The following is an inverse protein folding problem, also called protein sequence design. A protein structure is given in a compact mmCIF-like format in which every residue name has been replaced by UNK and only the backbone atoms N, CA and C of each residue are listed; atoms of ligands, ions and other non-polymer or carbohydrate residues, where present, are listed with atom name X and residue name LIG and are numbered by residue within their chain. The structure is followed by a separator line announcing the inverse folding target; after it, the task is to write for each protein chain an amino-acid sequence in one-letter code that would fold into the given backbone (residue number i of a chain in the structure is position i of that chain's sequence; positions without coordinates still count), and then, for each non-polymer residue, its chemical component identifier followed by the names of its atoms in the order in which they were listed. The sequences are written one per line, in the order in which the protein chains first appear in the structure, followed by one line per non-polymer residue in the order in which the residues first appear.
data_IF_628689078974
#
_entry.id   IF_628689078974
#
_cell.length_a   1.000
_cell.length_b   1.000
_cell.length_c   1.000
_cell.angle_alpha   90.00
_cell.angle_beta   90.00
_cell.angle_gamma   90.00
#
_symmetry.space_group_name_H-M   'P 1'
#
loop_
_entity.id
_entity.type
_entity.pdbx_description
1 polymer ?
#
# COMPACT_ATOMS: atom_id res chain seq x y z
N UNK A 1 15.20 -3.12 9.52
CA UNK A 1 13.93 -2.20 9.70
C UNK A 1 12.72 -3.39 10.00
N UNK A 2 11.74 -2.84 10.37
CA UNK A 2 10.91 -2.92 11.14
C UNK A 2 9.73 -2.63 9.86
N UNK A 3 9.12 -4.53 10.38
CA UNK A 3 7.72 -5.31 9.28
C UNK A 3 6.35 -5.22 10.03
N UNK A 4 6.76 -4.23 11.24
CA UNK A 4 4.94 -4.45 12.50
C UNK A 4 4.12 -5.05 11.96
N UNK A 5 3.87 -3.37 10.98
CA UNK A 5 2.63 -2.98 10.48
C UNK A 5 2.31 -4.27 9.50
N UNK A 6 3.30 -4.52 8.75
CA UNK A 6 2.74 -5.45 7.26
C UNK A 6 2.90 -6.54 7.95
N UNK A 7 3.41 -7.23 9.17
CA UNK A 7 3.35 -8.70 9.66
C UNK A 7 1.75 -8.77 10.01
N UNK A 8 0.98 -7.43 11.11
CA UNK A 8 -0.04 -7.47 11.87
C UNK A 8 -1.06 -7.08 10.60
N UNK A 9 -0.94 -6.69 9.72
CA UNK A 9 -1.79 -6.68 8.72
C UNK A 9 -2.00 -8.15 8.02
N UNK A 10 -0.87 -8.74 7.51
CA UNK A 10 -1.33 -10.01 6.73
C UNK A 10 -2.06 -11.16 8.05
N UNK A 11 -1.91 -11.06 9.31
CA UNK A 11 -1.86 -12.13 10.28
C UNK A 11 -2.71 -12.09 10.91
N UNK A 12 -3.67 -10.61 11.29
CA UNK A 12 -5.02 -9.97 11.82
C UNK A 12 -5.57 -9.46 10.77
N UNK A 13 -5.70 -8.94 9.77
CA UNK A 13 -6.46 -8.51 8.80
C UNK A 13 -7.01 -7.17 9.12
N UNK A 14 -7.92 -7.01 8.47
CA UNK A 14 -8.28 -5.41 8.45
C UNK A 14 -9.46 -5.12 9.62
N UNK A 15 -9.93 -3.98 9.95
CA UNK A 15 -10.54 -4.05 10.73
C UNK A 15 -11.73 -2.98 10.37
N UNK A 16 -12.85 -4.09 9.91
CA UNK A 16 -13.90 -3.62 9.02
C UNK A 16 -15.12 -2.77 9.68
N UNK A 17 -15.10 -2.61 10.99
CA UNK A 17 -15.42 -1.45 11.50
C UNK A 17 -15.07 -0.18 11.26
N UNK A 18 -13.78 0.25 11.57
CA UNK A 18 -12.88 1.40 11.14
C UNK A 18 -12.60 1.23 9.77
N UNK A 19 -13.01 1.45 8.58
CA UNK A 19 -12.38 1.02 7.24
C UNK A 19 -11.37 2.31 6.72
N UNK A 20 -11.70 3.07 7.21
CA UNK A 20 -10.45 4.45 6.96
C UNK A 20 -9.40 4.33 7.91
N UNK A 21 -9.48 3.83 8.99
CA UNK A 21 -8.13 3.32 9.77
C UNK A 21 -7.31 2.06 9.32
N UNK A 22 -8.03 0.93 8.01
CA UNK A 22 -7.65 -0.07 8.02
C UNK A 22 -6.82 0.38 6.77
N UNK A 23 -7.11 1.47 5.63
CA UNK A 23 -6.68 1.80 4.60
C UNK A 23 -5.36 2.44 5.43
N UNK A 24 -5.52 3.33 6.28
CA UNK A 24 -4.37 4.12 7.48
C UNK A 24 -3.25 3.09 7.28
N UNK A 25 -3.35 1.88 8.17
CA UNK A 25 -2.71 0.54 8.55
C UNK A 25 -2.16 0.46 7.00
N UNK A 26 -2.80 -0.27 5.88
CA UNK A 26 -2.45 -0.28 4.51
C UNK A 26 -1.87 0.50 4.19
N UNK A 27 -2.01 1.55 4.00
CA UNK A 27 -0.68 2.94 3.52
C UNK A 27 0.38 2.42 4.12
N UNK A 28 0.41 2.27 5.72
CA UNK A 28 1.61 1.95 6.34
C UNK A 28 2.58 0.87 6.36
N UNK A 29 1.88 -0.19 6.05
CA UNK A 29 2.58 -1.40 5.78
C UNK A 29 3.06 -1.14 4.45
N UNK A 30 2.33 -0.90 3.27
CA UNK A 30 3.17 -0.11 2.07
C UNK A 30 4.65 0.39 2.40
N UNK A 31 4.53 1.67 2.88
CA UNK A 31 6.01 2.06 3.31
C UNK A 31 6.66 1.09 3.75
N UNK A 32 6.41 0.56 4.80
CA UNK A 32 7.36 -0.81 5.25
C UNK A 32 7.97 -1.75 4.06
N UNK A 33 7.11 -1.58 3.57
CA UNK A 33 7.63 -2.58 2.17
C UNK A 33 8.74 -2.05 1.19
N UNK A 34 8.13 -0.61 0.73
CA UNK A 34 8.86 0.65 -0.39
C UNK A 34 10.21 0.91 0.56
N UNK A 35 10.46 0.56 1.76
CA UNK A 35 11.52 1.28 3.00
C UNK A 35 12.39 0.43 2.86
N UNK A 36 12.54 -1.07 1.72
CA UNK A 36 13.27 -1.91 1.86
C UNK A 36 14.50 -1.88 1.27
N UNK A 37 15.77 -1.84 2.25
CA UNK A 37 16.91 -1.48 1.42
C UNK A 37 17.12 -2.41 0.28
N UNK A 38 17.58 -1.76 -0.89
CA UNK A 38 17.47 -2.97 -2.06
C UNK A 38 16.25 -3.01 -2.67
N UNK A 39 15.53 -2.49 -2.57
CA UNK A 39 14.15 -2.29 -3.65
C UNK A 39 14.67 -2.05 -4.62
N UNK A 40 14.19 -2.79 -6.51
CA UNK A 40 14.17 -2.21 -7.10
C UNK A 40 13.13 -1.36 -7.81
N UNK A 41 13.16 -0.15 -8.54
CA UNK A 41 12.26 0.46 -8.76
C UNK A 41 12.74 0.62 -10.51
N UNK A 42 13.42 -0.16 -11.27
CA UNK A 42 13.49 0.20 -12.36
C UNK A 42 12.26 0.11 -13.18
N UNK A 43 11.48 -0.92 -12.98
CA UNK A 43 10.02 -1.04 -13.52
C UNK A 43 8.85 -0.59 -13.45
N UNK A 44 8.73 -0.04 -12.38
CA UNK A 44 8.08 0.83 -11.82
C UNK A 44 7.90 2.10 -12.69
N UNK A 45 6.81 3.11 -12.07
CA UNK A 45 6.68 4.74 -12.45
C UNK A 45 7.43 5.20 -11.39
N UNK A 46 7.76 4.66 -10.20
CA UNK A 46 8.63 5.67 -9.22
C UNK A 46 10.58 5.57 -9.42
N UNK A 47 10.87 6.31 -9.88
CA UNK A 47 12.78 6.58 -9.53
C UNK A 47 13.82 6.21 -8.49
N UNK A 48 12.40 5.93 -7.11
CA UNK A 48 13.22 5.80 -5.73
C UNK A 48 12.63 5.44 -4.87
N UNK A 49 12.31 4.82 -3.86
CA UNK A 49 11.79 4.92 -2.59
C UNK A 49 11.15 6.10 -1.75
N UNK A 50 12.32 7.21 -2.28
CA UNK A 50 11.50 8.82 -1.46
C UNK A 50 10.59 9.10 -2.60
N UNK A 51 10.62 8.65 -3.51
CA UNK A 51 9.53 9.06 -4.50
C UNK A 51 7.70 8.01 -4.21
N UNK A 52 8.18 7.00 -4.16
CA UNK A 52 7.39 6.37 -4.31
C UNK A 52 6.61 6.60 -2.49
N UNK A 53 7.70 6.14 -1.21
CA UNK A 53 6.65 7.06 -0.14
C UNK A 53 6.30 7.77 -0.01
N UNK A 54 6.80 9.12 -0.73
CA UNK A 54 6.27 10.90 -0.96
C UNK A 54 4.77 10.44 -1.32
N UNK A 55 4.77 10.12 -2.52
CA UNK A 55 3.45 9.55 -2.64
C UNK A 55 2.53 9.02 -2.02
N UNK A 56 2.64 7.57 -1.27
CA UNK A 56 1.72 6.98 -0.14
C UNK A 56 1.66 7.71 0.94
N UNK A 57 3.01 9.03 1.17
CA UNK A 57 2.61 9.69 2.10
C UNK A 57 1.21 11.00 1.86
N UNK A 58 1.11 11.38 0.73
CA UNK A 58 0.10 12.39 0.51
C UNK A 58 -1.27 11.62 0.47
N UNK A 59 -1.11 10.74 -0.02
CA UNK A 59 -2.78 10.11 0.42
C UNK A 59 -3.22 9.99 1.68
N UNK A 60 -2.15 9.28 2.50
CA UNK A 60 -2.40 8.92 4.24
C UNK A 60 -2.64 10.61 4.66
N UNK A 61 -2.18 11.31 4.47
CA UNK A 61 -2.20 13.49 4.47
C UNK A 61 -3.72 13.20 4.41
N UNK A 62 -3.87 12.72 3.46
CA UNK A 62 -5.66 13.19 2.58
C UNK A 62 -6.56 12.71 3.79
N UNK A 63 -6.33 11.34 3.66
CA UNK A 63 -7.03 10.64 4.66
C UNK A 63 -7.37 11.10 6.14
N UNK A 64 -5.73 11.52 6.82
CA UNK A 64 -5.65 11.92 8.41
C UNK A 64 -6.60 13.46 8.00
N UNK A 65 -6.56 14.43 7.21
CA UNK A 65 -6.97 15.41 7.04
C UNK A 65 -8.49 15.50 7.13
N UNK A 66 -9.56 14.06 6.93
CA UNK A 66 -10.80 13.43 6.71
C UNK A 66 -11.08 13.66 5.31
N UNK A 67 -10.16 13.32 4.28
CA UNK A 67 -10.91 13.97 2.62
C UNK A 67 -9.89 12.66 2.28
N UNK A 68 -11.02 11.46 1.79
CA UNK A 68 -11.12 9.74 0.92
C UNK A 68 -10.75 10.61 -0.57
N UNK A 69 -9.39 9.90 -0.57
CA UNK A 69 -8.96 10.38 -2.13
C UNK A 69 -9.75 9.68 -3.49
N UNK A 70 -10.02 10.02 -4.28
CA UNK A 70 -10.74 8.98 -5.55
C UNK A 70 -9.84 7.32 -5.16
N UNK A 71 -11.22 6.63 -5.73
CA UNK A 71 -10.86 5.47 -5.59
C UNK A 71 -9.78 5.16 -6.17
N UNK A 72 -9.66 5.44 -8.03
CA UNK A 72 -9.20 5.56 -8.92
C UNK A 72 -7.71 5.83 -8.35
N UNK A 73 -6.96 6.78 -7.98
CA UNK A 73 -5.47 7.31 -7.27
C UNK A 73 -5.18 6.27 -6.58
N UNK A 74 -5.66 5.50 -5.74
CA UNK A 74 -5.14 4.50 -4.72
C UNK A 74 -5.00 3.02 -5.49
N UNK A 75 -6.60 2.75 -6.04
CA UNK A 75 -6.63 1.44 -6.67
C UNK A 75 -5.05 1.03 -7.88
N UNK A 76 -5.14 1.87 -8.66
CA UNK A 76 -3.69 1.99 -9.61
C UNK A 76 -2.27 1.59 -9.17
N UNK A 77 -2.51 1.98 -8.05
CA UNK A 77 -1.03 1.64 -7.17
C UNK A 77 -0.35 0.21 -6.81
N UNK A 78 -2.25 -0.45 -6.49
CA UNK A 78 -2.21 -2.32 -6.00
C UNK A 78 -2.58 -2.92 -7.66
N UNK A 79 -2.99 -2.23 -8.66
CA UNK A 79 -3.44 -3.61 -9.73
C UNK A 79 -2.61 -4.03 -10.65
N UNK A 80 -2.99 -4.96 -10.58
CA UNK A 80 -1.98 -6.01 -11.67
C UNK A 80 -1.20 -4.87 -12.61
N UNK A 81 0.57 -5.60 -12.74
CA UNK A 81 1.41 -4.30 -13.06
C UNK A 81 1.26 -3.20 -12.77
N UNK A 82 0.42 -2.94 -11.44
CA UNK A 82 0.27 -1.42 -11.06
C UNK A 82 2.35 -1.19 -10.16
N UNK A 83 2.42 -0.04 -10.26
CA UNK A 83 3.66 0.01 -9.77
C UNK A 83 4.25 -0.65 -8.32
N UNK A 84 3.51 -0.92 -7.27
CA UNK A 84 3.91 -1.50 -6.09
C UNK A 84 4.41 -2.98 -6.63
N UNK A 85 3.03 -3.86 -7.55
CA UNK A 85 3.85 -4.66 -7.42
C UNK A 85 4.56 -4.82 -8.77
N UNK A 86 5.06 -4.09 -9.40
CA UNK A 86 6.64 -3.94 -10.39
C UNK A 86 8.00 -3.77 -9.48
N UNK A 87 7.65 -3.45 -8.53
CA UNK A 87 8.43 -3.00 -7.21
C UNK A 87 8.63 -4.11 -6.40
N UNK A 88 7.27 -5.08 -6.06
CA UNK A 88 7.39 -6.32 -5.20
C UNK A 88 8.14 -7.17 -5.80
N UNK A 89 8.08 -7.64 -7.23
CA UNK A 89 8.65 -8.69 -8.45
C UNK A 89 10.03 -8.37 -8.53
N UNK A 90 10.42 -7.40 -8.96
CA UNK A 90 11.97 -7.15 -8.55
C UNK A 90 12.79 -7.03 -7.47
N UNK A 91 12.40 -6.74 -6.31
CA UNK A 91 12.62 -6.68 -5.46
C UNK A 91 12.49 -8.06 -4.12
N UNK A 92 11.67 -8.94 -4.65
CA UNK A 92 11.66 -10.06 -3.92
C UNK A 92 10.59 -10.35 -2.87
N UNK A 93 9.89 -9.30 -3.21
CA UNK A 93 8.19 -9.57 -2.01
C UNK A 93 7.31 -9.85 -2.49
N UNK A 94 6.70 -10.79 -3.90
CA UNK A 94 5.64 -10.66 -4.53
C UNK A 94 4.52 -11.37 -3.90
N UNK A 95 4.92 -12.26 -3.03
CA UNK A 95 3.99 -13.20 -1.98
C UNK A 95 3.63 -11.80 -1.43
N UNK A 96 4.11 -11.67 -0.85
CA UNK A 96 3.97 -10.82 0.47
C UNK A 96 2.49 -9.64 -0.40
N UNK A 97 3.35 -8.42 -1.96
CA UNK A 97 2.24 -8.28 -2.56
C UNK A 97 1.28 -8.97 -2.54
N UNK A 98 0.75 -9.85 -2.91
CA UNK A 98 -1.06 -10.51 -2.94
C UNK A 98 -1.14 -10.36 -1.91
N UNK A 99 -1.16 -10.70 -0.88
CA UNK A 99 -2.02 -10.30 0.63
C UNK A 99 -2.26 -9.21 1.16
N UNK A 100 -1.24 -8.01 0.77
CA UNK A 100 -1.47 -6.39 0.85
C UNK A 100 -2.72 -6.25 -0.02
N UNK A 101 -2.82 -6.92 -1.49
CA UNK A 101 -3.43 -6.27 -2.19
C UNK A 101 -4.75 -7.27 -2.09
N UNK A 102 -4.91 -8.22 -1.34
CA UNK A 102 -6.32 -9.07 -1.15
C UNK A 102 -7.16 -8.11 0.16
N UNK A 103 -5.86 -7.81 1.00
CA UNK A 103 -6.66 -6.23 1.66
C UNK A 103 -7.10 -5.26 1.13
N UNK A 104 -6.44 -4.96 0.62
CA UNK A 104 -6.50 -3.70 -0.29
C UNK A 104 -8.12 -3.77 -0.92
N UNK A 105 -8.41 -4.49 -1.51
CA UNK A 105 -9.63 -4.83 -2.54
C UNK A 105 -11.06 -4.98 -1.78
N UNK A 106 -10.50 -5.85 -0.22
CA UNK A 106 -11.36 -5.85 0.95
C UNK A 106 -11.65 -4.28 1.22
N UNK A 107 -10.64 -3.42 1.56
CA UNK A 107 -11.00 -2.41 2.49
C UNK A 107 -11.10 -1.39 0.99
N UNK A 108 -11.41 -1.43 -0.23
CA UNK A 108 -11.60 -0.74 -1.67
C UNK A 108 -13.32 -1.19 -1.71
N UNK A 109 -13.86 -1.69 -1.41
CA UNK A 109 -15.11 -2.70 -1.24
C UNK A 109 -15.80 -1.93 -0.24
N UNK A 110 -15.47 -1.56 1.10
CA UNK A 110 -16.10 -0.59 2.13
C UNK A 110 -16.14 0.98 1.55
N UNK A 111 -15.16 1.40 1.13
CA UNK A 111 -15.13 2.76 1.10
C UNK A 111 -15.49 3.31 0.02
N UNK A 112 -15.38 2.86 -1.17
CA UNK A 112 -15.82 3.34 -2.48
C UNK A 112 -16.60 2.92 -3.02
N UNK A 113 -18.52 2.30 -2.61
CA UNK A 113 -19.03 1.58 -3.14
C UNK A 113 -20.13 2.83 -3.84
#
# INVERSE_FOLDING_TARGET
MNLERTKALIHDGIDRSDPNQSLLNLLESTIELLNIEGNDFIWSSWNSSEEAIAEIQKIKESILSGVLPPNLEVSVLFAPTGPIQEVSLSSGWADTFLKIAERFDEIENLLWK
#
